data_IF_014628296901
#
_entry.id   IF_014628296901
#
_cell.length_a   1.000
_cell.length_b   1.000
_cell.length_c   1.000
_cell.angle_alpha   90.00
_cell.angle_beta   90.00
_cell.angle_gamma   90.00
#
_symmetry.space_group_name_H-M   'P 1'
#
loop_
_entity.id
_entity.type
_entity.pdbx_description
1 polymer ?
#
# COMPACT_ATOMS: atom_id res chain seq x y z
N UNK A 1 21.26 -6.49 -4.32
CA UNK A 1 21.39 -7.71 -4.32
C UNK A 1 21.19 -8.50 -5.60
N UNK A 2 21.64 -9.55 -6.08
CA UNK A 2 21.84 -10.46 -7.27
C UNK A 2 20.92 -11.23 -7.23
N UNK A 3 20.08 -11.43 -8.16
CA UNK A 3 18.53 -12.36 -8.32
C UNK A 3 19.51 -13.97 -7.72
N UNK A 4 20.26 -14.28 -8.51
CA UNK A 4 21.33 -15.23 -7.81
C UNK A 4 20.82 -15.76 -6.27
N UNK A 5 21.57 -14.69 -5.47
CA UNK A 5 21.85 -15.04 -3.77
C UNK A 5 20.12 -15.08 -3.49
N UNK A 6 19.13 -13.86 -3.98
CA UNK A 6 17.58 -14.40 -4.00
C UNK A 6 16.88 -15.98 -3.95
N UNK A 7 17.38 -16.71 -4.51
CA UNK A 7 16.71 -17.96 -5.47
C UNK A 7 17.69 -18.87 -4.24
N UNK A 8 18.86 -18.53 -3.73
CA UNK A 8 19.21 -19.68 -2.91
C UNK A 8 18.36 -19.65 -1.27
N UNK A 9 17.69 -18.33 -1.33
CA UNK A 9 16.54 -18.04 0.25
C UNK A 9 15.33 -19.02 0.30
N UNK A 10 15.36 -20.05 1.22
CA UNK A 10 14.00 -20.36 1.61
C UNK A 10 12.79 -19.16 1.84
N UNK A 11 11.80 -19.73 1.65
CA UNK A 11 10.89 -18.90 1.75
C UNK A 11 10.39 -17.64 2.78
N UNK A 12 10.62 -18.44 3.58
CA UNK A 12 10.45 -17.61 4.84
C UNK A 12 11.65 -16.49 4.99
N UNK A 13 12.78 -16.81 4.59
CA UNK A 13 14.21 -15.95 4.67
C UNK A 13 13.52 -14.68 3.53
N UNK A 14 12.48 -15.16 2.61
CA UNK A 14 12.48 -13.89 1.42
C UNK A 14 11.47 -13.11 2.26
N UNK A 15 10.28 -13.86 2.61
CA UNK A 15 9.53 -13.16 3.27
C UNK A 15 9.72 -11.96 3.84
N UNK A 16 10.81 -12.36 5.43
CA UNK A 16 11.74 -11.84 6.01
C UNK A 16 12.34 -10.70 5.43
N UNK A 17 13.18 -10.89 5.14
CA UNK A 17 13.81 -9.50 3.85
C UNK A 17 13.05 -8.67 3.47
N UNK A 18 12.09 -9.09 2.85
CA UNK A 18 11.27 -8.28 2.30
C UNK A 18 10.37 -7.60 3.01
N UNK A 19 9.64 -7.84 4.50
CA UNK A 19 9.56 -7.39 5.20
C UNK A 19 10.09 -6.23 5.75
N UNK A 20 11.18 -6.58 6.46
CA UNK A 20 12.06 -5.51 7.08
C UNK A 20 12.74 -4.68 5.90
N UNK A 21 12.85 -4.55 4.46
CA UNK A 21 13.20 -3.57 3.23
C UNK A 21 11.87 -2.89 3.97
N UNK A 22 10.39 -3.51 3.17
CA UNK A 22 9.55 -2.35 3.52
C UNK A 22 9.76 -1.29 4.64
N UNK A 23 9.76 -2.06 5.77
CA UNK A 23 9.58 -1.14 7.11
C UNK A 23 11.19 -0.33 6.81
N UNK A 24 12.17 -0.56 6.39
CA UNK A 24 13.29 -0.07 6.67
C UNK A 24 13.10 1.10 5.82
N UNK A 25 12.56 1.39 4.22
CA UNK A 25 11.95 2.53 3.37
C UNK A 25 11.05 3.52 3.91
N UNK A 26 10.32 2.71 4.89
CA UNK A 26 9.13 3.61 5.75
C UNK A 26 10.10 4.63 6.57
N UNK A 27 11.19 4.41 6.44
CA UNK A 27 11.56 5.54 7.89
C UNK A 27 11.94 6.66 6.93
N UNK A 28 12.01 6.49 5.10
CA UNK A 28 12.20 7.71 4.42
C UNK A 28 11.23 8.48 4.12
N UNK A 29 9.79 7.66 4.69
CA UNK A 29 8.86 8.81 4.48
C UNK A 29 8.14 9.70 5.65
N UNK A 30 7.26 10.69 5.08
CA UNK A 30 6.84 11.57 6.31
C UNK A 30 5.95 10.48 7.29
N UNK A 31 6.12 11.58 8.56
CA UNK A 31 6.31 10.60 9.75
C UNK A 31 4.31 9.99 10.10
N UNK A 32 3.34 10.73 9.43
CA UNK A 32 2.12 9.96 9.35
C UNK A 32 1.78 8.86 8.35
N UNK A 33 2.56 8.96 6.82
CA UNK A 33 2.45 7.99 6.21
C UNK A 33 3.22 6.67 6.70
N UNK A 34 4.13 7.11 7.29
CA UNK A 34 4.99 5.94 8.13
C UNK A 34 4.01 5.32 8.82
N UNK A 35 3.74 5.99 10.03
CA UNK A 35 3.05 5.46 10.81
C UNK A 35 1.64 4.40 10.66
N UNK A 36 1.14 4.97 9.18
CA UNK A 36 0.03 4.08 8.72
C UNK A 36 0.52 2.97 7.92
N UNK A 37 1.54 3.42 7.20
CA UNK A 37 2.40 2.18 6.07
C UNK A 37 2.89 0.72 7.14
N UNK A 38 3.69 1.46 8.59
CA UNK A 38 4.17 0.06 9.27
C UNK A 38 3.13 -0.61 10.16
N UNK A 39 2.00 -0.02 10.18
CA UNK A 39 0.93 -0.60 10.87
C UNK A 39 0.39 -1.23 9.87
N UNK A 40 -0.42 -1.01 8.74
CA UNK A 40 -0.49 -1.90 7.79
C UNK A 40 0.45 -3.08 7.11
N UNK A 41 1.39 -2.89 6.88
CA UNK A 41 2.53 -3.67 7.09
C UNK A 41 2.45 -4.71 7.57
N UNK A 42 2.83 -4.83 8.96
CA UNK A 42 2.27 -5.48 9.89
C UNK A 42 0.98 -6.43 9.85
N UNK A 43 -0.11 -5.50 9.35
CA UNK A 43 -1.22 -6.63 9.77
C UNK A 43 -1.31 -7.91 8.48
N UNK A 44 -0.91 -7.06 7.21
CA UNK A 44 -1.18 -7.65 6.21
C UNK A 44 -0.28 -9.20 6.17
N UNK A 45 0.90 -8.78 6.56
CA UNK A 45 2.07 -10.00 6.56
C UNK A 45 1.52 -10.74 7.72
N UNK A 46 0.52 -10.44 8.39
CA UNK A 46 -0.03 -11.23 9.86
C UNK A 46 -1.00 -11.97 8.82
N UNK A 47 -1.73 -11.47 8.52
CA UNK A 47 -2.87 -11.85 8.06
C UNK A 47 -2.49 -13.41 6.69
N UNK A 48 -1.38 -12.90 6.23
CA UNK A 48 -0.55 -13.89 5.11
C UNK A 48 0.00 -15.08 5.41
N UNK A 49 0.07 -15.05 7.25
CA UNK A 49 0.78 -16.65 8.03
C UNK A 49 0.14 -17.83 7.24
N UNK A 50 -0.47 -17.45 6.41
CA UNK A 50 -1.07 -18.68 6.70
C UNK A 50 -1.85 -19.23 5.33
N UNK A 51 -2.01 -18.03 4.42
CA UNK A 51 -2.28 -18.29 2.80
C UNK A 51 -1.56 -19.55 2.28
N UNK A 52 -2.77 -20.09 1.19
CA UNK A 52 -1.85 -20.94 0.41
C UNK A 52 -0.91 -20.58 -0.69
N UNK A 53 -0.07 -21.70 -1.41
CA UNK A 53 1.12 -21.20 -2.18
C UNK A 53 0.74 -20.19 -3.13
N UNK A 54 -0.02 -20.18 -3.39
CA UNK A 54 -0.58 -19.37 -5.08
C UNK A 54 -1.08 -17.46 -4.46
N UNK A 55 -1.48 -17.62 -3.60
CA UNK A 55 -2.07 -16.28 -2.30
C UNK A 55 -0.18 -16.31 -1.79
N UNK A 56 0.38 -16.82 -1.51
CA UNK A 56 1.93 -16.49 -0.95
C UNK A 56 2.47 -15.92 -2.33
N UNK A 57 2.69 -16.61 -3.22
CA UNK A 57 3.03 -16.35 -4.69
C UNK A 57 3.24 -14.73 -4.81
N UNK A 58 1.46 -14.31 -4.92
CA UNK A 58 0.77 -13.28 -5.63
C UNK A 58 1.55 -11.89 -4.69
N UNK A 59 1.30 -12.33 -3.44
CA UNK A 59 1.76 -11.37 -2.20
C UNK A 59 3.15 -11.15 -2.32
N UNK A 60 4.11 -11.82 -2.58
CA UNK A 60 4.90 -11.58 -2.17
C UNK A 60 5.63 -11.03 -3.33
N UNK A 61 4.86 -11.00 -4.64
CA UNK A 61 5.22 -10.42 -5.88
C UNK A 61 4.67 -8.89 -6.31
N UNK A 62 3.33 -8.64 -5.19
CA UNK A 62 3.05 -7.33 -5.29
C UNK A 62 3.74 -6.40 -4.33
N UNK A 63 4.05 -6.98 -3.42
CA UNK A 63 4.74 -6.43 -2.27
C UNK A 63 6.43 -6.55 -2.31
N UNK A 64 6.75 -7.00 -3.16
CA UNK A 64 8.18 -6.29 -4.24
C UNK A 64 8.11 -5.66 -5.12
N UNK A 65 6.97 -5.40 -5.56
CA UNK A 65 6.32 -4.08 -6.62
C UNK A 65 6.65 -2.72 -5.82
N UNK A 66 6.02 -2.63 -4.68
CA UNK A 66 5.45 -1.82 -3.99
C UNK A 66 6.59 -1.43 -3.80
N UNK A 67 7.27 -2.48 -3.03
CA UNK A 67 9.23 -2.18 -2.12
C UNK A 67 9.31 -1.30 -3.44
N UNK A 68 9.59 -1.61 -4.79
CA UNK A 68 10.28 -1.07 -5.69
C UNK A 68 10.09 0.59 -5.87
N UNK A 69 8.35 0.52 -6.41
CA UNK A 69 7.92 1.66 -6.44
C UNK A 69 8.23 2.82 -5.33
N UNK A 70 8.31 2.37 -4.01
CA UNK A 70 8.86 3.18 -3.07
C UNK A 70 10.66 3.92 -3.06
N UNK A 71 11.33 2.53 -3.49
CA UNK A 71 12.48 2.70 -3.87
C UNK A 71 12.63 3.77 -4.77
N UNK A 72 11.96 3.55 -6.12
CA UNK A 72 12.18 5.01 -7.05
C UNK A 72 11.86 6.48 -6.55
N UNK A 73 11.00 6.31 -5.68
CA UNK A 73 10.51 7.73 -5.00
C UNK A 73 11.05 8.44 -4.21
N UNK A 74 11.95 7.24 -3.25
CA UNK A 74 12.68 7.92 -2.10
C UNK A 74 14.09 8.23 -3.46
N UNK A 75 14.90 9.23 -2.64
CA UNK A 75 16.50 9.84 -2.48
C UNK A 75 17.01 9.08 -2.34
N UNK A 76 18.37 9.48 -2.60
CA UNK A 76 19.79 8.88 -2.53
C UNK A 76 20.25 8.88 -0.29
N UNK A 77 19.37 10.01 0.20
CA UNK A 77 19.37 9.97 1.46
C UNK A 77 17.92 9.28 2.24
N UNK A 78 17.14 8.58 1.46
CA UNK A 78 15.89 8.13 2.11
C UNK A 78 15.07 9.27 2.32
N UNK A 79 14.98 10.08 1.49
CA UNK A 79 14.03 11.43 1.43
C UNK A 79 13.01 11.31 -0.07
N UNK A 80 12.18 11.67 0.26
CA UNK A 80 11.22 11.70 -0.93
C UNK A 80 11.62 12.76 -1.75
N UNK A 81 11.80 12.69 -3.02
CA UNK A 81 12.08 13.17 -4.39
C UNK A 81 11.10 13.91 -4.71
N UNK A 82 10.12 13.60 -4.47
CA UNK A 82 8.80 14.69 -4.76
C UNK A 82 7.62 13.52 -4.19
N UNK A 83 6.51 13.65 -4.53
CA UNK A 83 5.47 12.67 -4.74
C UNK A 83 5.58 11.65 -4.19
N UNK A 84 4.74 11.06 -3.15
CA UNK A 84 4.47 9.40 -3.03
C UNK A 84 3.39 9.02 -3.48
N UNK A 85 3.84 7.50 -4.07
CA UNK A 85 2.24 6.91 -4.95
C UNK A 85 2.55 7.48 -6.16
N UNK A 86 1.48 6.52 -6.90
CA UNK A 86 1.24 6.33 -8.49
C UNK A 86 -0.15 6.75 -8.76
N UNK A 87 -0.46 7.14 -9.71
CA UNK A 87 -2.23 6.90 -10.27
C UNK A 87 -2.38 5.75 -10.17
N UNK A 88 -3.20 5.45 -9.70
CA UNK A 88 -4.38 4.51 -9.70
C UNK A 88 -4.73 4.01 -11.12
N UNK A 89 -4.41 2.89 -11.99
CA UNK A 89 -5.03 2.28 -13.00
C UNK A 89 -6.64 2.52 -13.02
N UNK A 90 -6.65 2.99 -14.10
CA UNK A 90 -8.97 3.23 -14.42
C UNK A 90 -9.10 1.80 -14.25
N UNK A 91 -8.79 0.57 -14.66
CA UNK A 91 -9.16 -0.66 -15.18
C UNK A 91 -9.07 -1.10 -13.05
N UNK A 92 -8.14 -0.76 -12.49
CA UNK A 92 -8.24 -1.06 -10.57
C UNK A 92 -9.65 -0.72 -10.51
N UNK A 93 -9.65 0.63 -10.74
CA UNK A 93 -11.27 1.24 -9.73
C UNK A 93 -12.20 0.50 -10.81
N UNK A 94 -12.43 0.54 -11.51
CA UNK A 94 -13.97 -0.53 -12.44
C UNK A 94 -13.65 -2.20 -11.06
N UNK A 95 -12.56 -1.98 -11.18
CA UNK A 95 -12.85 -3.52 -10.46
C UNK A 95 -13.16 -3.56 -8.97
N UNK A 96 -13.66 -2.37 -8.55
CA UNK A 96 -13.51 -2.02 -6.97
C UNK A 96 -15.41 -2.24 -6.42
N UNK A 97 -15.98 -2.81 -5.71
CA UNK A 97 -17.07 -2.93 -5.54
C UNK A 97 -17.71 -1.61 -5.16
N UNK A 98 -18.91 -1.50 -5.25
CA UNK A 98 -19.75 -0.07 -5.28
C UNK A 98 -19.49 0.76 -3.77
N UNK A 99 -19.05 -0.30 -2.56
CA UNK A 99 -19.26 0.53 -1.47
C UNK A 99 -17.40 0.73 -0.92
N UNK A 100 -16.39 -0.16 -2.34
CA UNK A 100 -15.09 0.49 -2.07
C UNK A 100 -15.10 1.62 -2.72
N UNK A 101 -15.63 1.74 -4.21
CA UNK A 101 -15.59 3.52 -4.73
C UNK A 101 -15.89 4.55 -4.08
N UNK A 102 -17.31 4.29 -3.04
CA UNK A 102 -17.79 5.32 -2.23
C UNK A 102 -16.24 5.64 -0.89
N UNK A 103 -16.01 4.80 -0.23
CA UNK A 103 -15.20 4.43 0.79
C UNK A 103 -13.95 5.32 -0.02
N UNK A 104 -13.56 4.69 -0.98
CA UNK A 104 -12.41 5.41 -2.07
C UNK A 104 -12.35 7.37 -2.51
N UNK A 105 -13.83 7.55 -2.59
CA UNK A 105 -14.27 9.16 -2.80
C UNK A 105 -14.56 9.97 -1.77
N UNK A 106 -14.52 9.10 -0.51
CA UNK A 106 -14.30 9.83 1.26
C UNK A 106 -13.33 10.27 0.86
N UNK A 107 -12.16 8.91 1.04
CA UNK A 107 -10.84 9.21 0.88
C UNK A 107 -10.29 10.20 0.35
N UNK A 108 -10.74 10.67 -0.78
CA UNK A 108 -10.30 11.58 -1.63
C UNK A 108 -10.93 12.92 -0.98
N UNK A 109 -11.99 13.07 -0.87
CA UNK A 109 -12.44 14.36 -0.01
C UNK A 109 -11.80 15.19 1.14
N UNK A 110 -11.66 13.57 2.25
CA UNK A 110 -11.18 14.23 3.52
C UNK A 110 -9.65 14.37 3.31
N UNK A 111 -8.96 13.60 2.33
CA UNK A 111 -7.43 14.06 2.03
C UNK A 111 -6.99 15.29 1.46
N UNK A 112 -8.36 15.99 0.16
CA UNK A 112 -8.18 17.02 0.12
C UNK A 112 -8.42 18.69 0.78
N UNK A 113 -9.14 18.09 2.33
CA UNK A 113 -9.61 19.11 3.35
C UNK A 113 -10.86 19.39 2.70
N UNK A 114 -11.65 18.78 1.79
CA UNK A 114 -12.96 18.96 1.68
C UNK A 114 -14.27 18.11 2.52
N UNK A 115 -14.69 18.71 3.65
CA UNK A 115 -15.71 18.61 4.26
C UNK A 115 -16.39 18.15 3.35
N UNK A 116 -16.41 16.58 3.33
CA UNK A 116 -17.95 16.12 2.33
C UNK A 116 -19.19 16.28 3.33
N UNK A 117 -19.87 16.93 2.40
CA UNK A 117 -21.29 17.36 3.48
C UNK A 117 -22.25 15.77 3.86
N UNK A 118 -21.63 15.10 5.00
CA UNK A 118 -22.14 14.20 5.18
C UNK A 118 -23.56 14.09 4.87
N UNK A 119 -23.78 12.78 3.35
CA UNK A 119 -24.58 12.65 3.04
C UNK A 119 -25.60 12.45 3.76
N UNK A 120 -26.76 12.78 4.30
CA UNK A 120 -27.96 13.41 5.45
C UNK A 120 -29.17 12.62 4.60
N UNK A 121 -29.84 11.91 5.64
CA UNK A 121 -30.91 11.39 5.05
C UNK A 121 -31.69 12.58 4.36
N UNK A 122 -31.41 13.54 4.51
CA UNK A 122 -32.19 14.72 3.87
C UNK A 122 -31.57 15.01 2.65
N UNK A 123 -30.33 14.61 2.14
CA UNK A 123 -29.50 14.93 0.81
C UNK A 123 -29.79 13.75 0.19
N UNK A 124 -30.41 12.66 0.41
CA UNK A 124 -31.58 11.75 -0.24
C UNK A 124 -32.95 11.76 -0.34
N UNK A 125 -33.66 12.65 0.28
CA UNK A 125 -34.67 13.23 0.50
C UNK A 125 -34.78 14.78 -0.42
N UNK A 126 -34.62 14.51 -1.33
CA UNK A 126 -34.61 15.53 -2.40
C UNK A 126 -35.61 17.20 -2.00
N UNK A 127 -35.11 17.75 -1.37
CA UNK A 127 -36.19 18.93 -1.30
C UNK A 127 -35.21 20.08 -2.31
#
# INVERSE_FOLDING_TARGET
MSKIVMNQLTHPQRVRLLYKTILRLHRGMPAELRALGDNYVRDEFRRHLKCNPMEAQLFMTEWARYASTITQQLGLRGKPKGELGEEMDPKAVEMLKDDQVVQLYELMLAARGLDGDTITADDVRGK
#
